data_IF_608788196818
#
_entry.id   IF_608788196818
#
_cell.length_a   1.000
_cell.length_b   1.000
_cell.length_c   1.000
_cell.angle_alpha   90.00
_cell.angle_beta   90.00
_cell.angle_gamma   90.00
#
_symmetry.space_group_name_H-M   'P 1'
#
loop_
_entity.id
_entity.type
_entity.pdbx_description
1 polymer ?
#
# COMPACT_ATOMS: atom_id res chain seq x y z
N UNK A 1 2.85 20.06 -6.36
CA UNK A 1 4.02 20.45 -6.27
C UNK A 1 3.83 21.98 -6.27
N UNK A 2 3.42 22.66 -6.74
CA UNK A 2 3.19 24.21 -7.27
C UNK A 2 3.30 25.16 -5.86
N UNK A 3 2.13 24.36 -4.86
CA UNK A 3 1.70 24.67 -3.46
C UNK A 3 2.65 24.43 -2.25
N UNK A 4 3.49 23.52 -2.34
CA UNK A 4 4.61 23.23 -1.20
C UNK A 4 5.52 24.50 -1.31
N UNK A 5 5.73 25.57 0.08
CA UNK A 5 6.58 26.30 -0.31
C UNK A 5 8.15 26.12 0.06
N UNK A 6 8.90 27.28 -0.63
CA UNK A 6 10.30 27.19 -1.19
C UNK A 6 11.50 26.18 0.10
N UNK A 7 11.22 26.86 1.77
CA UNK A 7 11.77 26.12 2.47
C UNK A 7 11.39 24.70 2.34
N UNK A 8 10.53 24.11 1.83
CA UNK A 8 10.74 22.38 1.82
C UNK A 8 11.37 21.97 0.51
N UNK A 9 12.48 22.29 0.24
CA UNK A 9 12.95 21.76 -1.20
C UNK A 9 13.36 20.27 -1.00
N UNK A 10 13.73 19.88 0.02
CA UNK A 10 14.22 18.28 0.13
C UNK A 10 12.81 17.36 0.05
N UNK A 11 11.73 17.61 0.57
CA UNK A 11 10.32 17.19 0.47
C UNK A 11 10.39 17.28 -0.73
N UNK A 12 9.58 17.98 -1.64
CA UNK A 12 9.82 18.47 -2.73
C UNK A 12 10.35 18.10 -3.87
N UNK A 13 11.80 18.12 -3.99
CA UNK A 13 12.75 16.85 -4.41
C UNK A 13 12.31 15.84 -4.42
N UNK A 14 12.56 15.10 -3.48
CA UNK A 14 11.79 13.41 -2.69
C UNK A 14 10.45 13.13 -3.55
N UNK A 15 9.42 13.86 -3.18
CA UNK A 15 8.28 13.48 -3.89
C UNK A 15 8.13 14.13 -5.72
N UNK A 16 8.83 14.47 -6.39
CA UNK A 16 9.56 14.51 -7.67
C UNK A 16 9.94 13.39 -7.95
N UNK A 17 10.82 12.29 -6.94
CA UNK A 17 11.12 11.32 -7.44
C UNK A 17 9.87 10.27 -7.25
N UNK A 18 9.49 10.12 -6.38
CA UNK A 18 8.60 8.99 -6.55
C UNK A 18 7.23 9.46 -7.51
N UNK A 19 6.78 10.49 -7.71
CA UNK A 19 6.40 11.12 -9.15
C UNK A 19 6.31 10.08 -10.28
N UNK A 20 7.98 10.18 -10.45
CA UNK A 20 8.55 9.83 -11.32
C UNK A 20 9.00 7.93 -11.51
N UNK A 21 9.02 7.41 -10.66
CA UNK A 21 9.09 6.48 -10.00
C UNK A 21 7.36 5.61 -10.22
N UNK A 22 6.13 6.04 -9.64
CA UNK A 22 5.06 5.98 -10.22
C UNK A 22 4.48 5.68 -11.67
N UNK A 23 5.23 7.11 -12.42
CA UNK A 23 5.13 7.46 -13.61
C UNK A 23 5.39 5.48 -14.51
N UNK A 24 6.86 5.37 -13.96
CA UNK A 24 7.52 4.15 -14.79
C UNK A 24 6.92 2.91 -14.40
N UNK A 25 6.48 2.91 -12.88
CA UNK A 25 5.46 1.35 -12.81
C UNK A 25 4.52 1.31 -13.28
N UNK A 26 3.34 2.74 -13.66
CA UNK A 26 2.29 2.65 -14.33
C UNK A 26 2.86 2.41 -15.76
N UNK A 27 4.04 3.12 -16.97
CA UNK A 27 3.88 2.09 -17.95
C UNK A 27 4.89 0.79 -17.99
N UNK A 28 5.37 -0.09 -17.07
CA UNK A 28 6.14 -0.78 -17.25
C UNK A 28 4.65 -2.13 -17.21
N UNK A 29 3.56 -1.92 -16.18
CA UNK A 29 2.49 -2.54 -15.86
C UNK A 29 1.78 -2.49 -17.08
N UNK A 30 1.82 -1.01 -17.72
CA UNK A 30 0.98 -1.22 -18.72
C UNK A 30 1.16 -1.87 -20.21
N UNK A 31 2.39 -1.62 -20.70
CA UNK A 31 3.68 -2.40 -21.46
C UNK A 31 3.28 -3.94 -21.46
N UNK A 32 3.53 -4.53 -20.06
CA UNK A 32 3.19 -5.88 -19.74
C UNK A 32 1.77 -6.38 -19.90
N UNK A 33 0.78 -5.63 -19.25
CA UNK A 33 -0.62 -6.28 -19.60
C UNK A 33 -0.88 -6.15 -21.07
N UNK A 34 -0.56 -5.20 -22.03
CA UNK A 34 -1.00 -5.16 -23.77
C UNK A 34 0.30 -6.44 -24.37
N UNK A 35 1.35 -6.97 -23.84
CA UNK A 35 2.00 -7.53 -24.19
C UNK A 35 1.32 -9.10 -23.87
N UNK A 36 0.30 -9.50 -22.56
CA UNK A 36 -0.06 -10.78 -22.04
C UNK A 36 -1.77 -11.07 -22.25
N UNK A 37 -2.31 -9.99 -22.00
CA UNK A 37 -3.94 -10.44 -21.69
C UNK A 37 -4.48 -8.75 -21.97
N UNK A 38 -4.21 -7.61 -22.23
CA UNK A 38 -5.08 -6.42 -22.90
C UNK A 38 -4.95 -5.42 -21.17
N UNK A 39 -5.66 -4.29 -21.39
CA UNK A 39 -5.92 -3.20 -20.24
C UNK A 39 -7.71 -3.95 -19.33
N UNK A 40 -7.51 -3.75 -18.55
CA UNK A 40 -8.68 -3.60 -17.69
C UNK A 40 -9.01 -2.50 -17.20
N UNK A 41 -9.73 -2.14 -16.46
CA UNK A 41 -10.50 -0.96 -15.75
C UNK A 41 -9.88 -0.93 -14.05
N UNK A 42 -9.78 0.29 -13.49
CA UNK A 42 -9.14 0.69 -12.41
C UNK A 42 -10.92 -0.10 -11.76
N UNK A 43 -10.42 -0.86 -10.29
CA UNK A 43 -11.79 -1.02 -10.08
C UNK A 43 -12.26 0.16 -8.59
N UNK A 44 -13.60 -0.05 -8.17
CA UNK A 44 -14.54 0.83 -7.58
C UNK A 44 -13.74 1.31 -6.45
N UNK A 45 -12.95 0.16 -5.59
CA UNK A 45 -12.09 0.11 -4.37
C UNK A 45 -10.83 0.78 -4.42
N UNK A 46 -10.02 0.64 -5.81
CA UNK A 46 -8.78 1.41 -5.66
C UNK A 46 -8.84 2.86 -6.33
N UNK A 47 -10.25 3.15 -7.50
CA UNK A 47 -10.23 4.85 -7.02
C UNK A 47 -10.98 5.27 -5.80
N UNK A 48 -11.54 4.67 -4.94
CA UNK A 48 -12.01 5.19 -3.90
C UNK A 48 -11.00 5.47 -3.00
N UNK A 49 -9.46 4.41 -2.91
CA UNK A 49 -8.27 4.76 -2.13
C UNK A 49 -7.74 5.96 -2.42
N UNK A 50 -7.67 6.02 -3.95
CA UNK A 50 -6.95 7.38 -4.28
C UNK A 50 -7.70 8.58 -3.91
N UNK A 51 -8.99 8.86 -4.32
CA UNK A 51 -9.71 9.55 -3.94
C UNK A 51 -9.66 10.35 -2.44
N UNK A 52 -8.97 9.10 -1.24
CA UNK A 52 -9.27 9.43 -0.41
C UNK A 52 -7.59 9.55 0.34
N UNK A 53 -6.69 9.45 -0.36
CA UNK A 53 -5.06 10.16 -0.42
C UNK A 53 -5.07 11.48 -0.67
N UNK A 54 -6.04 11.68 -2.01
CA UNK A 54 -5.82 13.01 -2.74
C UNK A 54 -6.68 14.05 -1.62
N UNK A 55 -8.26 13.82 -1.07
CA UNK A 55 -8.88 14.26 -0.31
C UNK A 55 -8.34 14.25 0.88
N UNK A 56 -7.59 14.24 1.37
CA UNK A 56 -6.67 13.88 2.89
C UNK A 56 -6.90 15.43 3.45
N UNK A 57 -7.17 15.92 4.67
CA UNK A 57 -7.26 17.15 5.02
C UNK A 57 -5.87 17.61 5.24
N UNK A 58 -4.66 17.20 5.75
CA UNK A 58 -3.71 17.73 5.95
C UNK A 58 -2.26 16.72 5.11
N UNK A 59 -0.82 17.33 4.40
CA UNK A 59 -0.19 16.42 3.84
C UNK A 59 0.38 15.46 4.66
N UNK A 60 0.57 15.41 5.83
CA UNK A 60 1.01 14.20 7.05
C UNK A 60 -0.11 12.95 6.57
N UNK A 61 -1.64 13.67 7.04
CA UNK A 61 -2.54 12.87 6.72
C UNK A 61 -2.47 11.83 5.32
N UNK A 62 -2.30 12.99 4.40
CA UNK A 62 -2.33 12.06 3.27
C UNK A 62 -1.10 11.35 2.61
N UNK A 63 0.58 11.56 3.37
CA UNK A 63 1.44 10.33 3.38
C UNK A 63 0.86 9.22 4.05
N UNK A 64 0.37 9.54 5.33
CA UNK A 64 0.02 8.44 6.10
C UNK A 64 -0.73 6.96 5.17
N UNK A 65 -1.84 7.35 4.69
CA UNK A 65 -2.54 6.89 3.56
C UNK A 65 -1.72 6.25 2.52
N UNK A 66 -0.98 7.03 1.66
CA UNK A 66 -0.01 6.92 0.60
C UNK A 66 0.95 5.92 0.80
N UNK A 67 2.07 6.79 1.73
CA UNK A 67 3.41 5.93 1.80
C UNK A 67 2.86 4.81 2.87
N UNK A 68 2.58 5.02 3.99
CA UNK A 68 2.53 4.37 5.32
C UNK A 68 1.69 3.05 5.42
N UNK A 69 0.82 3.55 4.99
CA UNK A 69 -0.63 2.30 4.30
C UNK A 69 -0.89 1.87 3.21
N UNK A 70 -0.76 2.57 2.11
CA UNK A 70 -1.24 1.95 0.74
C UNK A 70 0.10 1.34 0.01
N UNK A 71 0.92 2.26 -0.02
CA UNK A 71 2.34 1.92 -0.63
C UNK A 71 3.12 0.99 0.15
N UNK A 72 2.55 0.65 1.55
CA UNK A 72 3.23 -0.53 2.18
C UNK A 72 2.97 -2.01 2.27
N UNK A 73 1.26 -1.91 1.30
CA UNK A 73 0.85 -3.10 1.24
C UNK A 73 1.41 -3.44 -0.35
N UNK A 74 1.40 -2.21 -1.24
CA UNK A 74 2.00 -2.64 -2.09
C UNK A 74 3.34 -3.26 -2.68
N UNK A 75 4.28 -2.57 -1.58
CA UNK A 75 5.44 -3.65 -0.97
C UNK A 75 5.84 -4.86 -0.31
N UNK A 76 4.49 -5.13 0.10
CA UNK A 76 4.10 -6.74 0.64
C UNK A 76 3.83 -7.61 -0.51
N UNK A 77 2.99 -6.74 -1.59
CA UNK A 77 2.90 -8.02 -2.88
C UNK A 77 3.73 -7.87 -3.85
N UNK A 78 4.90 -7.12 -4.37
CA UNK A 78 6.09 -6.36 -4.93
C UNK A 78 7.12 -7.92 -4.29
N UNK A 79 7.32 -8.00 -2.75
CA UNK A 79 8.29 -8.93 -2.38
C UNK A 79 7.51 -9.99 -2.16
N UNK A 80 6.62 -10.52 -2.36
CA UNK A 80 5.57 -11.40 -3.05
C UNK A 80 5.98 -11.61 -4.21
N UNK A 81 5.90 -10.85 -5.05
CA UNK A 81 6.62 -11.04 -6.78
C UNK A 81 7.16 -11.82 -7.28
N UNK A 82 8.18 -12.67 -6.54
CA UNK A 82 8.57 -13.69 -6.87
C UNK A 82 7.77 -15.52 -6.89
N UNK A 83 7.14 -15.17 -5.53
CA UNK A 83 5.98 -16.48 -5.83
C UNK A 83 4.66 -16.50 -6.91
N UNK A 84 4.44 -14.86 -6.87
CA UNK A 84 3.07 -14.75 -7.67
C UNK A 84 3.78 -14.13 -9.32
N UNK A 85 4.99 -14.64 -9.37
CA UNK A 85 5.21 -14.06 -11.05
C UNK A 85 5.62 -15.45 -11.57
N UNK A 86 5.46 -15.64 -13.14
CA UNK A 86 5.50 -16.66 -14.03
C UNK A 86 6.87 -17.12 -14.79
N UNK A 87 6.87 -15.85 -14.85
CA UNK A 87 7.97 -15.42 -16.01
C UNK A 87 9.71 -15.12 -15.22
N UNK A 88 10.71 -14.80 -15.68
CA UNK A 88 11.60 -13.80 -15.69
C UNK A 88 11.58 -12.29 -15.75
N UNK A 89 10.88 -11.74 -16.79
CA UNK A 89 10.49 -10.69 -16.93
C UNK A 89 9.63 -10.10 -16.05
N UNK A 90 8.49 -11.58 -15.38
CA UNK A 90 7.62 -10.53 -14.38
C UNK A 90 8.56 -10.40 -13.10
N UNK A 91 9.46 -11.37 -12.72
CA UNK A 91 9.65 -11.49 -11.43
C UNK A 91 10.89 -9.69 -11.36
N UNK A 92 11.46 -9.60 -12.74
CA UNK A 92 12.30 -8.63 -12.74
C UNK A 92 11.20 -7.03 -12.65
N UNK A 93 10.42 -6.79 -12.88
CA UNK A 93 9.35 -6.29 -12.98
C UNK A 93 9.39 -5.72 -11.16
N UNK A 94 8.73 -6.66 -10.43
CA UNK A 94 8.67 -6.56 -9.29
C UNK A 94 9.64 -6.17 -8.14
N UNK A 95 10.84 -6.77 -8.84
CA UNK A 95 12.20 -6.88 -7.93
C UNK A 95 12.50 -5.57 -7.91
N UNK A 96 12.32 -4.50 -9.24
CA UNK A 96 12.74 -3.41 -10.05
C UNK A 96 11.86 -2.18 -8.50
N UNK A 97 10.24 -2.53 -8.82
CA UNK A 97 9.61 -1.80 -8.34
C UNK A 97 9.71 -1.42 -6.75
N UNK A 98 10.02 -2.99 -6.05
CA UNK A 98 10.05 -3.11 -4.88
C UNK A 98 11.06 -2.38 -4.29
N UNK A 99 11.97 -1.66 -5.33
CA UNK A 99 13.36 -0.88 -4.68
C UNK A 99 12.52 0.42 -4.12
N UNK A 100 12.05 0.97 -5.38
CA UNK A 100 11.56 2.15 -5.48
C UNK A 100 10.33 2.20 -4.44
N UNK A 101 9.05 1.43 -3.74
CA UNK A 101 8.79 1.24 -2.91
C UNK A 101 9.30 1.40 -1.73
N UNK A 102 10.36 0.54 -1.47
CA UNK A 102 11.25 0.76 -0.22
C UNK A 102 11.71 2.13 0.48
N UNK A 103 11.53 2.88 -0.54
CA UNK A 103 11.79 4.57 -0.31
C UNK A 103 10.82 4.99 -0.63
N UNK A 104 9.90 4.87 -1.32
CA UNK A 104 8.63 5.84 -0.30
C UNK A 104 8.02 5.42 0.66
N UNK A 105 7.93 4.27 1.17
CA UNK A 105 7.79 3.67 2.34
C UNK A 105 8.48 4.42 3.94
N UNK A 106 9.75 3.95 3.23
CA UNK A 106 10.82 4.81 4.13
C UNK A 106 10.36 6.13 4.48
N UNK A 107 10.17 7.10 3.58
CA UNK A 107 10.12 8.43 3.45
C UNK A 107 8.82 8.54 4.66
N UNK A 108 7.43 7.85 3.85
CA UNK A 108 6.08 7.94 5.03
C UNK A 108 6.71 7.55 6.38
N UNK A 109 7.37 6.31 6.73
CA UNK A 109 7.56 6.49 7.84
C UNK A 109 8.59 7.47 8.87
N UNK A 110 9.12 8.25 8.07
CA UNK A 110 10.51 8.82 8.27
C UNK A 110 9.48 10.54 8.71
N UNK A 111 8.61 10.94 7.75
CA UNK A 111 8.12 12.20 7.69
C UNK A 111 6.43 12.30 9.00
N UNK A 112 5.95 11.01 9.17
CA UNK A 112 5.22 10.87 9.72
C UNK A 112 5.52 10.87 11.13
N UNK A 113 7.32 10.07 11.62
CA UNK A 113 7.79 10.10 12.74
C UNK A 113 7.96 11.42 13.57
N UNK A 114 8.66 12.13 12.31
CA UNK A 114 8.94 13.68 12.44
C UNK A 114 7.74 14.57 12.75
N UNK A 115 6.47 13.99 12.07
CA UNK A 115 5.26 15.02 12.47
C UNK A 115 4.87 15.35 13.44
N UNK A 116 4.99 13.74 13.87
CA UNK A 116 4.15 13.43 15.50
C UNK A 116 5.58 13.62 17.04
N UNK A 117 6.49 13.76 16.64
CA UNK A 117 7.52 14.32 17.45
C UNK A 117 7.43 15.89 17.45
N UNK A 118 7.24 16.21 16.43
CA UNK A 118 7.07 18.06 16.33
C UNK A 118 5.97 18.58 16.90
N UNK A 119 4.87 17.75 17.27
CA UNK A 119 3.42 18.26 17.80
C UNK A 119 3.61 18.88 19.17
N UNK A 120 3.01 19.89 19.31
CA UNK A 120 3.08 20.97 20.50
C UNK A 120 2.17 19.73 22.10
N UNK A 121 0.94 19.25 21.33
CA UNK A 121 0.39 18.10 21.92
C UNK A 121 0.33 16.84 21.46
N UNK A 122 1.18 16.14 21.88
CA UNK A 122 1.35 14.42 21.14
C UNK A 122 0.25 14.37 21.23
N UNK A 123 -0.37 13.65 22.62
CA UNK A 123 -1.95 13.02 23.20
C UNK A 123 -2.55 13.28 22.36
N UNK A 124 -3.11 14.80 22.00
CA UNK A 124 -3.81 15.11 20.82
C UNK A 124 -3.61 14.92 19.40
N UNK A 125 -2.59 14.73 18.99
CA UNK A 125 -2.35 14.62 17.84
C UNK A 125 -2.35 12.75 17.52
N UNK A 126 -1.88 12.67 18.23
CA UNK A 126 -2.35 11.09 18.12
C UNK A 126 -3.55 9.95 18.12
N UNK A 127 -4.11 11.11 19.06
CA UNK A 127 -5.80 10.60 19.31
C UNK A 127 -6.66 11.03 17.39
N UNK A 128 -5.95 11.96 17.21
CA UNK A 128 -6.60 12.67 15.81
C UNK A 128 -5.84 11.63 14.56
N UNK A 129 -4.65 11.12 14.91
CA UNK A 129 -4.37 10.25 13.60
C UNK A 129 -4.83 8.71 13.81
N UNK A 130 -5.13 8.33 15.49
CA UNK A 130 -6.28 7.26 15.36
C UNK A 130 -7.36 7.16 15.13
N UNK A 131 -8.20 8.34 14.96
CA UNK A 131 -9.21 7.82 14.41
C UNK A 131 -9.14 8.42 12.66
N UNK A 132 -8.08 9.24 12.40
CA UNK A 132 -8.26 9.19 10.78
C UNK A 132 -7.37 7.74 10.39
N UNK A 133 -6.59 7.45 11.01
CA UNK A 133 -6.20 5.88 10.81
C UNK A 133 -7.61 4.83 10.53
N UNK A 134 -8.47 4.63 11.36
CA UNK A 134 -10.18 4.29 11.17
C UNK A 134 -10.62 4.26 10.07
N UNK A 135 -10.34 5.79 9.12
CA UNK A 135 -11.12 5.76 8.11
C UNK A 135 -10.14 5.40 7.00
N UNK A 136 -8.13 5.03 7.27
CA UNK A 136 -8.00 4.88 6.30
C UNK A 136 -7.79 3.29 6.60
N UNK A 137 -7.76 2.28 7.75
CA UNK A 137 -7.92 0.88 7.74
C UNK A 137 -9.18 0.50 6.48
N UNK A 138 -10.31 1.54 6.67
CA UNK A 138 -11.49 0.85 5.81
C UNK A 138 -11.61 1.13 4.35
N UNK A 139 -11.04 2.21 3.79
CA UNK A 139 -10.31 2.39 2.23
C UNK A 139 -9.74 1.22 2.18
N UNK A 140 -8.78 1.16 2.53
CA UNK A 140 -7.26 -0.15 2.35
C UNK A 140 -8.43 -1.46 2.00
N UNK A 141 -9.28 -1.63 3.39
CA UNK A 141 -9.82 -3.10 3.48
C UNK A 141 -10.66 -3.00 2.32
N UNK A 142 -11.40 -1.86 1.70
CA UNK A 142 -12.26 -2.22 0.78
C UNK A 142 -11.49 -2.33 -0.39
N UNK A 143 -10.67 -1.56 -1.05
CA UNK A 143 -9.86 -1.65 -2.21
C UNK A 143 -8.94 -2.93 -2.15
N UNK A 144 -8.57 -3.51 -1.05
CA UNK A 144 -7.36 -4.85 -0.91
C UNK A 144 -8.25 -5.85 -0.84
N UNK A 145 -9.60 -5.79 -0.66
CA UNK A 145 -10.51 -7.13 -0.44
C UNK A 145 -11.41 -7.56 -1.92
N UNK A 146 -11.25 -6.81 -2.55
CA UNK A 146 -12.01 -6.78 -3.68
C UNK A 146 -11.66 -7.92 -4.58
N UNK A 147 -12.47 -8.84 -5.27
CA UNK A 147 -12.56 -9.81 -6.42
C UNK A 147 -11.73 -9.41 -7.20
N UNK A 148 -11.53 -8.44 -7.47
CA UNK A 148 -10.59 -7.92 -9.13
C UNK A 148 -9.09 -7.80 -8.58
N UNK A 149 -9.09 -7.86 -7.11
CA UNK A 149 -7.58 -7.59 -7.18
C UNK A 149 -7.23 -9.55 -6.20
N UNK A 150 -8.10 -9.90 -5.58
CA UNK A 150 -7.66 -10.89 -4.52
C UNK A 150 -7.56 -12.40 -5.40
N UNK A 151 -8.72 -12.45 -6.32
CA UNK A 151 -8.71 -13.47 -7.52
C UNK A 151 -8.07 -13.89 -8.38
N UNK A 152 -7.29 -13.18 -9.26
CA UNK A 152 -6.14 -12.61 -10.13
C UNK A 152 -5.04 -13.19 -8.94
N UNK A 153 -5.04 -12.38 -7.92
CA UNK A 153 -3.19 -13.47 -7.18
C UNK A 153 -3.91 -14.18 -6.89
N UNK A 154 -4.59 -15.01 -6.19
CA UNK A 154 -4.74 -16.38 -5.67
C UNK A 154 -4.38 -17.55 -7.12
N UNK A 155 -4.97 -16.96 -8.13
CA UNK A 155 -4.57 -18.09 -9.11
C UNK A 155 -3.42 -18.30 -9.66
N UNK A 156 -2.40 -16.90 -9.59
CA UNK A 156 -1.46 -16.71 -9.94
C UNK A 156 -0.57 -17.33 -8.76
N UNK A 157 -0.91 -17.29 -7.47
CA UNK A 157 -0.70 -17.97 -6.36
C UNK A 157 -0.41 -19.50 -6.78
N UNK A 158 -1.93 -19.90 -6.82
CA UNK A 158 -1.90 -21.57 -7.11
C UNK A 158 -1.61 -22.12 -8.26
N UNK A 159 -0.83 -20.96 -9.29
CA UNK A 159 -0.57 -21.60 -10.59
C UNK A 159 -1.38 -22.15 -11.62
N UNK A 160 -3.08 -21.43 -11.39
CA UNK A 160 -3.83 -21.64 -12.48
C UNK A 160 -5.05 -22.26 -11.82
N UNK A 161 -6.41 -21.73 -12.05
CA UNK A 161 -7.31 -21.87 -11.92
C UNK A 161 -7.46 -22.75 -10.97
N UNK A 162 -7.37 -24.02 -11.54
CA UNK A 162 -7.29 -25.49 -10.93
C UNK A 162 -6.45 -25.64 -9.53
N UNK A 163 -6.22 -25.22 -9.30
CA UNK A 163 -5.36 -25.24 -7.82
C UNK A 163 -5.99 -23.47 -6.81
N UNK A 164 -7.13 -23.67 -7.11
CA UNK A 164 -8.01 -21.90 -6.39
C UNK A 164 -7.38 -21.80 -4.87
N UNK A 165 -7.56 -22.94 -3.99
CA UNK A 165 -7.48 -23.12 -3.29
C UNK A 165 -6.16 -22.94 -2.27
N UNK A 166 -5.24 -23.84 -3.04
CA UNK A 166 -3.76 -23.42 -2.32
C UNK A 166 -3.33 -21.92 -2.77
N UNK A 167 -4.14 -21.24 -3.57
CA UNK A 167 -4.05 -20.08 -4.23
C UNK A 167 -4.51 -18.71 -3.29
N UNK A 168 -6.00 -19.47 -2.42
CA UNK A 168 -6.48 -18.51 -1.99
C UNK A 168 -5.13 -18.71 -0.31
N UNK A 169 -4.90 -20.06 0.35
CA UNK A 169 -4.12 -19.89 1.54
C UNK A 169 -2.65 -19.01 1.17
N UNK A 170 -2.41 -18.93 0.07
CA UNK A 170 -1.41 -18.00 -0.13
C UNK A 170 -1.42 -16.47 -0.25
N UNK A 171 -2.81 -16.64 -0.52
CA UNK A 171 -3.59 -14.99 -0.77
C UNK A 171 -4.13 -14.23 0.87
N UNK A 172 -3.96 -15.27 1.71
CA UNK A 172 -4.03 -15.33 3.44
C UNK A 172 -2.61 -14.58 3.98
N UNK A 173 -1.81 -15.94 3.50
CA UNK A 173 -0.59 -15.37 4.08
C UNK A 173 0.41 -14.14 3.85
N UNK A 174 -0.23 -13.63 2.34
CA UNK A 174 0.19 -12.28 2.09
C UNK A 174 -0.94 -11.18 2.92
N UNK A 175 -1.80 -11.42 3.02
CA UNK A 175 -2.61 -10.60 3.89
C UNK A 175 -2.26 -10.54 5.47
N UNK A 176 -1.87 -11.53 6.17
CA UNK A 176 -1.42 -11.27 7.33
C UNK A 176 0.32 -10.89 7.23
N UNK A 177 0.75 -10.98 6.51
CA UNK A 177 1.66 -10.15 5.84
C UNK A 177 1.47 -8.51 5.54
N UNK A 178 0.89 -8.17 5.28
CA UNK A 178 0.69 -6.69 5.10
C UNK A 178 -0.04 -6.22 6.60
N UNK A 179 -1.21 -6.97 7.30
CA UNK A 179 -0.86 -6.37 8.41
C UNK A 179 0.18 -6.38 9.57
N UNK A 180 0.89 -7.21 9.73
CA UNK A 180 1.76 -7.02 10.16
C UNK A 180 3.04 -6.09 10.40
N UNK A 181 2.87 -5.96 9.08
CA UNK A 181 4.50 -5.22 8.63
C UNK A 181 3.56 -3.44 8.84
N UNK A 182 2.57 -2.84 8.31
CA UNK A 182 1.27 -2.07 8.44
C UNK A 182 1.72 -1.63 9.89
N UNK A 183 1.71 -2.97 11.07
CA UNK A 183 2.22 -2.49 12.29
C UNK A 183 2.91 -2.07 12.55
N UNK A 184 3.97 -2.76 12.01
CA UNK A 184 5.49 -2.80 12.33
C UNK A 184 5.61 -1.03 12.16
N UNK A 185 5.56 -0.71 10.78
CA UNK A 185 5.81 0.73 10.23
C UNK A 185 5.31 1.63 10.80
N UNK A 186 3.59 1.82 11.81
CA UNK A 186 3.12 2.52 12.68
C UNK A 186 3.94 2.75 14.08
N UNK A 187 4.55 1.47 14.72
CA UNK A 187 5.35 1.43 15.58
C UNK A 187 6.65 1.88 15.49
N UNK A 188 7.30 1.75 14.42
CA UNK A 188 8.65 2.50 14.41
C UNK A 188 8.12 4.43 14.32
N UNK A 189 6.82 4.44 13.37
CA UNK A 189 6.60 5.86 13.25
C UNK A 189 6.46 6.65 14.80
N UNK A 190 6.83 5.30 15.71
CA UNK A 190 6.18 6.13 17.20
C UNK A 190 4.93 6.67 17.48
N UNK A 191 4.11 5.49 16.41
CA UNK A 191 2.62 5.39 16.59
C UNK A 191 2.02 4.07 16.83
N UNK A 192 1.24 4.18 18.36
CA UNK A 192 1.07 2.38 18.68
C UNK A 192 0.08 1.79 18.19
N UNK A 193 -0.19 1.80 16.75
CA UNK A 193 -1.60 1.39 16.27
C UNK A 193 -2.55 -0.11 16.82
N UNK A 194 -1.58 -0.96 17.11
CA UNK A 194 -1.91 -2.29 17.11
C UNK A 194 -3.65 -2.51 18.29
N UNK A 195 -3.36 -1.46 19.17
CA UNK A 195 -4.44 -2.00 19.95
C UNK A 195 -5.92 -1.92 19.58
N UNK A 196 -6.01 -0.72 18.34
CA UNK A 196 -6.59 0.14 17.83
C UNK A 196 -7.12 0.00 16.55
N UNK A 197 -6.15 -1.24 15.71
CA UNK A 197 -6.34 -1.67 14.54
C UNK A 197 -7.81 -2.46 14.08
N UNK A 198 -8.32 -1.75 13.04
CA UNK A 198 -9.74 -2.36 12.68
C UNK A 198 -9.48 -3.61 11.71
N UNK A 199 -8.32 -3.27 10.78
CA UNK A 199 -8.00 -4.40 9.84
C UNK A 199 -7.90 -5.64 10.17
N UNK A 200 -8.78 -6.75 9.81
CA UNK A 200 -8.76 -7.99 10.38
C UNK A 200 -7.65 -8.59 10.77
N UNK A 201 -6.60 -9.14 11.30
CA UNK A 201 -5.63 -9.80 11.32
C UNK A 201 -5.97 -11.21 10.49
N UNK A 202 -7.10 -11.93 10.85
CA UNK A 202 -7.41 -13.17 9.76
C UNK A 202 -7.95 -12.59 8.59
N UNK A 203 -7.31 -12.99 7.20
CA UNK A 203 -8.23 -12.77 5.89
C UNK A 203 -9.65 -12.96 5.95
N UNK A 204 -10.29 -11.73 5.55
CA UNK A 204 -11.95 -11.55 5.37
C UNK A 204 -12.79 -12.86 4.76
N UNK A 205 -11.69 -13.28 3.14
CA UNK A 205 -12.39 -14.41 3.02
C UNK A 205 -12.79 -15.49 3.97
N UNK A 206 -11.59 -16.05 4.44
CA UNK A 206 -11.51 -17.12 5.17
C UNK A 206 -12.70 -17.30 6.07
N UNK A 207 -13.69 -16.17 6.83
CA UNK A 207 -15.14 -16.47 7.42
C UNK A 207 -16.65 -17.00 6.47
N UNK A 208 -16.07 -16.79 4.61
CA UNK A 208 -16.89 -17.18 4.04
C UNK A 208 -16.89 -18.69 3.79
N UNK A 209 -15.92 -19.85 4.45
CA UNK A 209 -15.42 -20.91 4.05
C UNK A 209 -16.09 -21.93 4.59
#
# INVERSE_FOLDING_TARGET
MYRIPQDFLEVKSFLSTQIMDEARHQEVFRKRALAGGGLLHSSPGAEWALKAILDAPTHTMGTFLLNLLAEGLVLSVFRSGEMIAKTHVDKEIFRRCLQDEARHVSYGVLEFQWWLDHQRDRAAAEELLHRFADVGEQVILTAFTEPTLVEPIAILLGGGLQKIDAGMEGMMRVWSMFIDEYLQRCERAGFHRRPRCILPAEAPWRLAA
#
